data_IF_918002556754
#
_entry.id   IF_918002556754
#
_cell.length_a   1.000
_cell.length_b   1.000
_cell.length_c   1.000
_cell.angle_alpha   90.00
_cell.angle_beta   90.00
_cell.angle_gamma   90.00
#
_symmetry.space_group_name_H-M   'P 1'
#
loop_
_entity.id
_entity.type
_entity.pdbx_description
1 polymer ?
#
# COMPACT_ATOMS: atom_id res chain seq x y z
N UNK A 1 17.43 -7.30 9.24
CA UNK A 1 15.57 -7.18 9.87
C UNK A 1 15.38 -8.88 9.86
N UNK A 2 14.72 -9.66 10.31
CA UNK A 2 14.47 -10.78 9.85
C UNK A 2 12.70 -10.56 9.36
N UNK A 3 12.59 -11.26 8.14
CA UNK A 3 11.13 -11.41 7.80
C UNK A 3 9.74 -10.83 8.48
N UNK A 4 9.95 -11.79 9.57
CA UNK A 4 8.84 -12.40 10.39
C UNK A 4 9.02 -10.86 11.43
N UNK A 5 9.60 -10.43 11.75
CA UNK A 5 9.77 -9.22 12.54
C UNK A 5 9.62 -7.66 12.10
N UNK A 6 9.46 -7.52 10.47
CA UNK A 6 9.08 -7.00 9.56
C UNK A 6 7.44 -7.05 9.61
N UNK A 7 6.85 -8.18 9.36
CA UNK A 7 5.14 -8.77 9.52
C UNK A 7 4.76 -8.01 11.15
N UNK A 8 5.39 -8.93 11.91
CA UNK A 8 5.19 -8.23 13.28
C UNK A 8 4.72 -6.98 13.49
N UNK A 9 6.04 -6.24 13.15
CA UNK A 9 6.12 -4.33 13.14
C UNK A 9 4.78 -3.96 12.29
N UNK A 10 4.64 -4.05 11.25
CA UNK A 10 4.07 -3.38 10.08
C UNK A 10 2.75 -3.90 9.35
N UNK A 11 2.48 -5.35 9.41
CA UNK A 11 1.19 -5.70 8.80
C UNK A 11 0.54 -6.48 9.69
N UNK A 12 -0.86 -6.78 9.53
CA UNK A 12 -2.02 -7.35 9.91
C UNK A 12 -2.32 -8.45 8.49
N UNK A 13 -3.44 -9.25 9.47
CA UNK A 13 -4.34 -9.70 8.24
C UNK A 13 -5.83 -9.00 8.63
N UNK A 14 -6.27 -8.53 7.17
CA UNK A 14 -7.70 -8.34 7.87
C UNK A 14 -8.66 -9.50 7.46
N UNK A 15 -9.86 -8.74 7.54
CA UNK A 15 -10.75 -9.42 8.15
C UNK A 15 -10.98 -10.72 6.40
N UNK A 16 -10.72 -10.28 5.13
CA UNK A 16 -10.89 -11.40 3.79
C UNK A 16 -9.56 -12.06 3.79
N UNK A 17 -8.62 -12.07 4.37
CA UNK A 17 -7.18 -12.61 4.41
C UNK A 17 -6.06 -11.95 3.90
N UNK A 18 -5.91 -10.11 3.97
CA UNK A 18 -5.41 -9.84 2.90
C UNK A 18 -3.91 -8.95 3.91
N UNK A 19 -3.08 -8.96 3.72
CA UNK A 19 -2.05 -8.61 4.19
C UNK A 19 -1.97 -6.83 3.97
N UNK A 20 -2.52 -5.94 5.05
CA UNK A 20 -2.65 -4.53 5.30
C UNK A 20 -1.69 -4.14 6.24
N UNK A 21 -1.20 -2.78 6.01
CA UNK A 21 -0.69 -2.28 7.40
C UNK A 21 -1.30 -1.53 8.54
N UNK A 22 -0.68 -2.04 9.43
CA UNK A 22 -1.61 -1.97 10.84
C UNK A 22 -1.45 -0.91 10.83
N UNK A 23 -1.14 1.04 10.53
CA UNK A 23 -1.81 2.22 10.83
C UNK A 23 -1.45 2.44 9.46
N UNK A 24 -1.85 4.12 9.50
CA UNK A 24 -2.04 4.97 8.50
C UNK A 24 -1.64 6.56 9.25
N UNK A 25 -1.54 7.88 8.49
CA UNK A 25 -0.28 6.59 7.19
C UNK A 25 0.92 5.77 6.92
N UNK A 26 1.37 5.32 5.93
CA UNK A 26 2.64 4.30 6.14
C UNK A 26 3.70 5.26 6.59
N UNK A 27 4.41 4.51 7.88
CA UNK A 27 5.32 4.45 8.43
C UNK A 27 6.57 4.98 7.49
N UNK A 28 6.46 4.48 5.95
CA UNK A 28 7.86 4.06 5.30
C UNK A 28 7.44 6.01 4.11
N UNK A 29 6.39 6.38 4.58
CA UNK A 29 5.93 7.50 3.46
C UNK A 29 6.53 8.88 4.31
N UNK A 30 7.76 9.80 3.86
CA UNK A 30 8.07 10.49 4.19
C UNK A 30 6.96 11.70 4.36
N UNK A 31 7.47 13.22 4.99
CA UNK A 31 6.82 14.20 4.71
C UNK A 31 6.62 14.90 3.28
N UNK A 32 7.66 14.46 2.65
CA UNK A 32 7.47 15.11 1.36
C UNK A 32 6.65 13.62 -0.03
N UNK A 33 5.74 12.85 0.69
CA UNK A 33 5.07 11.98 -0.02
C UNK A 33 5.86 10.67 -0.81
N UNK A 34 7.03 11.37 -0.70
CA UNK A 34 8.30 9.82 -0.83
C UNK A 34 8.85 8.64 -0.31
N UNK A 35 8.71 7.79 -0.46
CA UNK A 35 8.56 6.45 0.18
C UNK A 35 10.26 5.68 0.62
N UNK A 36 10.79 5.80 1.39
CA UNK A 36 12.08 5.35 2.00
C UNK A 36 12.69 3.92 1.01
N UNK A 37 11.20 2.91 1.07
CA UNK A 37 11.66 2.19 0.61
C UNK A 37 11.64 1.35 -0.49
N UNK A 38 11.81 2.44 -2.20
CA UNK A 38 11.32 2.50 -3.25
C UNK A 38 11.74 1.49 -4.29
N UNK A 39 13.29 1.05 -3.61
CA UNK A 39 13.65 -0.23 -4.38
C UNK A 39 12.83 -1.79 -4.01
N UNK A 40 12.53 -1.68 -2.61
CA UNK A 40 12.23 -2.65 -2.18
C UNK A 40 10.52 -2.85 -2.29
N UNK A 41 9.54 -1.87 -2.61
CA UNK A 41 8.11 -1.88 -2.76
C UNK A 41 7.78 -3.02 -3.29
N UNK A 42 6.30 -3.56 -2.38
CA UNK A 42 5.79 -4.47 -3.33
C UNK A 42 4.87 -3.60 -4.33
N UNK A 43 4.11 -4.56 -5.05
CA UNK A 43 3.74 -4.26 -6.16
C UNK A 43 2.66 -3.18 -5.97
N UNK A 44 1.88 -3.24 -4.86
CA UNK A 44 0.77 -2.72 -4.56
C UNK A 44 1.42 -1.16 -4.30
N UNK A 45 2.49 -1.05 -3.13
CA UNK A 45 2.96 0.23 -3.35
C UNK A 45 4.14 1.12 -3.85
N UNK A 46 3.96 -0.03 -5.29
CA UNK A 46 4.47 0.73 -6.95
C UNK A 46 3.07 1.81 -7.15
N UNK A 47 1.98 0.62 -7.20
CA UNK A 47 0.81 1.25 -8.19
C UNK A 47 -0.09 2.60 -7.35
N UNK A 48 0.45 2.84 -5.80
CA UNK A 48 -0.17 3.60 -4.91
C UNK A 48 -0.50 5.33 -6.11
N UNK A 49 -1.64 5.79 -6.24
CA UNK A 49 -2.68 6.11 -5.54
C UNK A 49 -3.63 4.85 -6.05
N UNK A 50 -2.84 3.55 -6.86
CA UNK A 50 -3.70 2.42 -7.41
C UNK A 50 -4.75 3.29 -9.00
N UNK A 51 -4.09 4.26 -9.19
CA UNK A 51 -4.17 4.83 -10.41
C UNK A 51 -4.54 4.42 -12.11
N UNK A 52 -4.06 3.22 -11.91
CA UNK A 52 -4.12 2.59 -13.37
C UNK A 52 -4.84 1.48 -13.46
N UNK A 53 -5.58 1.31 -12.74
CA UNK A 53 -7.04 0.05 -12.82
C UNK A 53 -7.82 0.72 -13.97
N UNK A 54 -7.92 -0.46 -14.81
CA UNK A 54 -9.23 -0.59 -15.97
C UNK A 54 -10.51 0.01 -15.86
N UNK A 55 -10.81 -0.10 -14.25
CA UNK A 55 -12.60 0.42 -13.87
C UNK A 55 -12.33 1.69 -12.83
N UNK A 56 -10.98 2.26 -12.77
CA UNK A 56 -10.74 3.15 -12.04
C UNK A 56 -11.73 4.70 -12.68
N UNK A 57 -11.72 4.76 -13.79
CA UNK A 57 -13.27 5.67 -14.06
C UNK A 57 -14.15 5.07 -13.89
N UNK A 58 -15.01 3.86 -13.19
CA UNK A 58 -16.13 3.21 -13.04
C UNK A 58 -16.34 3.65 -11.31
N UNK A 59 -15.10 3.18 -11.09
CA UNK A 59 -15.45 3.44 -9.58
C UNK A 59 -15.02 5.23 -8.81
N UNK A 60 -14.49 5.98 -9.97
CA UNK A 60 -14.89 7.72 -9.66
C UNK A 60 -16.05 8.52 -10.43
N UNK A 61 -16.70 7.44 -10.74
CA UNK A 61 -18.28 7.81 -11.71
C UNK A 61 -17.91 8.73 -13.01
N UNK A 62 -16.70 8.61 -13.44
CA UNK A 62 -16.33 9.20 -14.81
C UNK A 62 -16.36 9.02 -16.39
N UNK A 63 -18.02 7.65 -16.25
CA UNK A 63 -17.80 7.15 -17.47
C UNK A 63 -19.67 7.52 -17.33
N UNK A 64 -20.56 8.00 -17.83
CA UNK A 64 -22.06 8.10 -18.16
C UNK A 64 -22.08 7.07 -18.99
#
# INVERSE_FOLDING_TARGET
VKEGDFFATYLRVDEDGDTVMKGLPCPFLGRDNYCSVYPARPKACREYPHTDHTKMKKQLNLLE
#
